data_IF_134597764956
#
_entry.id   IF_134597764956
#
_cell.length_a   1.000
_cell.length_b   1.000
_cell.length_c   1.000
_cell.angle_alpha   90.00
_cell.angle_beta   90.00
_cell.angle_gamma   90.00
#
_symmetry.space_group_name_H-M   'P 1'
#
loop_
_entity.id
_entity.type
_entity.pdbx_description
1 polymer ?
#
# COMPACT_ATOMS: atom_id res chain seq x y z
N UNK A 1 -20.77 0.03 19.05
CA UNK A 1 -19.18 -1.31 19.13
C UNK A 1 -19.21 -2.74 18.22
N UNK A 2 -18.09 -2.45 17.63
CA UNK A 2 -18.39 -3.70 16.78
C UNK A 2 -17.90 -4.69 17.64
N UNK A 3 -18.16 -5.99 18.19
CA UNK A 3 -18.02 -6.66 18.47
C UNK A 3 -17.20 -7.76 18.18
N UNK A 4 -16.08 -8.19 18.04
CA UNK A 4 -15.75 -9.15 16.42
C UNK A 4 -16.55 -10.36 17.33
N UNK A 5 -16.97 -11.11 16.71
CA UNK A 5 -18.49 -12.19 17.14
C UNK A 5 -17.68 -12.91 17.25
N UNK A 6 -16.16 -13.40 17.17
CA UNK A 6 -15.51 -14.61 17.51
C UNK A 6 -14.04 -14.66 18.35
N UNK A 7 -13.94 -13.78 19.43
CA UNK A 7 -12.51 -13.74 20.06
C UNK A 7 -11.96 -15.39 20.31
N UNK A 8 -12.57 -16.14 19.47
CA UNK A 8 -12.27 -17.43 19.19
C UNK A 8 -10.78 -18.08 18.14
N UNK A 9 -9.72 -19.04 18.21
CA UNK A 9 -9.41 -19.13 17.70
C UNK A 9 -8.96 -19.49 15.97
N UNK A 10 -9.95 -20.15 15.57
CA UNK A 10 -11.20 -20.46 14.50
C UNK A 10 -11.39 -19.07 14.05
N UNK A 11 -12.30 -18.12 14.36
CA UNK A 11 -11.93 -16.38 13.67
C UNK A 11 -10.97 -16.07 13.26
N UNK A 12 -9.82 -16.27 13.98
CA UNK A 12 -8.49 -15.69 13.35
C UNK A 12 -8.02 -16.38 12.03
N UNK A 13 -8.06 -17.79 12.02
CA UNK A 13 -8.37 -19.13 10.95
C UNK A 13 -8.47 -18.59 9.93
N UNK A 14 -9.83 -18.00 9.84
CA UNK A 14 -10.77 -18.20 8.90
C UNK A 14 -10.33 -16.44 8.32
N UNK A 15 -10.03 -15.51 9.14
CA UNK A 15 -10.07 -14.53 8.80
C UNK A 15 -8.47 -14.56 7.87
N UNK A 16 -7.45 -15.13 8.61
CA UNK A 16 -6.28 -15.22 7.38
C UNK A 16 -6.49 -15.80 6.18
N UNK A 17 -7.41 -17.24 6.12
CA UNK A 17 -7.81 -17.85 4.94
C UNK A 17 -8.23 -17.00 4.33
N UNK A 18 -9.27 -15.89 4.44
CA UNK A 18 -9.70 -14.88 3.71
C UNK A 18 -8.85 -14.12 3.07
N UNK A 19 -7.87 -13.70 4.12
CA UNK A 19 -6.77 -12.78 3.57
C UNK A 19 -5.87 -12.99 2.47
N UNK A 20 -5.83 -14.72 2.81
CA UNK A 20 -4.83 -14.72 1.56
C UNK A 20 -5.32 -15.46 0.48
N UNK A 21 -6.73 -15.69 0.27
CA UNK A 21 -7.48 -15.95 -0.63
C UNK A 21 -7.84 -14.70 -1.96
N UNK A 22 -8.15 -14.01 -0.98
CA UNK A 22 -8.79 -12.04 -1.40
C UNK A 22 -6.79 -12.08 -2.26
N UNK A 23 -5.61 -11.45 -1.68
CA UNK A 23 -4.75 -11.35 -2.13
C UNK A 23 -4.23 -12.08 -3.13
N UNK A 24 -4.38 -13.24 -3.00
CA UNK A 24 -4.36 -14.49 -4.50
C UNK A 24 -5.34 -14.07 -5.37
N UNK A 25 -6.34 -14.07 -5.54
CA UNK A 25 -7.05 -13.73 -6.41
C UNK A 25 -6.75 -11.96 -6.62
N UNK A 26 -6.88 -11.12 -6.33
CA UNK A 26 -6.08 -9.86 -6.62
C UNK A 26 -4.98 -9.98 -7.35
N UNK A 27 -3.96 -10.85 -7.19
CA UNK A 27 -2.69 -11.19 -8.06
C UNK A 27 -3.20 -11.96 -9.60
N UNK A 28 -3.45 -12.67 -9.26
CA UNK A 28 -4.64 -13.46 -10.71
C UNK A 28 -5.21 -12.42 -11.69
N UNK A 29 -5.90 -11.21 -10.84
CA UNK A 29 -6.30 -10.50 -11.42
C UNK A 29 -5.66 -9.52 -12.34
N UNK A 30 -4.93 -9.11 -11.62
CA UNK A 30 -3.45 -8.52 -12.75
C UNK A 30 -3.22 -9.53 -13.69
N UNK A 31 -2.70 -10.62 -13.77
CA UNK A 31 -2.36 -11.66 -14.09
C UNK A 31 -3.17 -11.95 -15.55
N UNK A 32 -4.13 -12.36 -14.97
CA UNK A 32 -5.30 -12.76 -16.48
C UNK A 32 -5.49 -11.46 -17.11
N UNK A 33 -5.82 -9.74 -16.79
CA UNK A 33 -5.33 -8.94 -17.61
C UNK A 33 -4.19 -8.65 -18.31
N UNK A 34 -2.80 -8.88 -17.66
CA UNK A 34 -1.81 -8.83 -18.42
C UNK A 34 -1.79 -9.75 -19.82
N UNK A 35 -2.42 -10.98 -19.39
CA UNK A 35 -2.43 -12.15 -20.50
C UNK A 35 -3.80 -11.88 -21.51
N UNK A 36 -4.61 -11.35 -21.15
CA UNK A 36 -5.95 -10.93 -22.03
C UNK A 36 -5.41 -9.86 -23.15
N UNK A 37 -4.45 -8.89 -22.63
CA UNK A 37 -3.97 -8.26 -23.90
C UNK A 37 -3.02 -8.46 -24.39
N UNK A 38 -2.32 -9.88 -24.19
CA UNK A 38 -1.26 -10.07 -25.05
C UNK A 38 0.46 -10.06 -24.35
N UNK A 39 0.27 -9.36 -23.01
CA UNK A 39 1.54 -9.68 -22.34
C UNK A 39 1.87 -11.20 -22.08
N UNK A 40 3.34 -11.05 -20.98
CA UNK A 40 3.67 -12.42 -20.45
C UNK A 40 3.76 -12.13 -19.05
N UNK A 41 3.18 -13.58 -18.40
CA UNK A 41 3.37 -13.44 -16.65
C UNK A 41 4.34 -14.33 -16.52
N UNK A 42 5.64 -13.85 -16.07
CA UNK A 42 6.88 -14.52 -16.09
C UNK A 42 7.04 -15.81 -14.48
N UNK A 43 6.40 -14.98 -13.42
CA UNK A 43 6.56 -15.06 -12.20
C UNK A 43 5.52 -14.87 -11.38
N UNK A 44 4.99 -15.73 -10.52
CA UNK A 44 3.97 -15.35 -9.25
C UNK A 44 4.18 -16.14 -8.20
N UNK A 45 4.40 -15.81 -7.35
CA UNK A 45 5.07 -16.31 -6.29
C UNK A 45 4.56 -15.48 -4.77
N UNK A 46 5.27 -16.00 -3.82
CA UNK A 46 4.52 -15.47 -2.18
C UNK A 46 6.41 -15.57 -1.56
N UNK A 47 6.66 -14.22 -0.79
CA UNK A 47 7.07 -13.43 -0.17
C UNK A 47 7.00 -13.72 1.20
N UNK A 48 7.66 -13.30 2.45
CA UNK A 48 7.07 -13.32 3.58
C UNK A 48 8.14 -11.48 4.02
N UNK A 49 7.07 -10.64 3.77
CA UNK A 49 7.57 -9.46 4.65
C UNK A 49 7.10 -9.68 6.09
N UNK A 50 8.07 -8.92 7.16
CA UNK A 50 7.53 -8.87 8.54
C UNK A 50 6.65 -9.90 8.88
N UNK A 51 7.18 -11.15 8.72
CA UNK A 51 6.21 -12.60 8.43
C UNK A 51 4.62 -12.58 8.21
N UNK A 52 4.61 -11.60 7.55
CA UNK A 52 3.30 -11.39 6.99
C UNK A 52 3.44 -12.06 4.91
N UNK A 53 2.78 -12.75 5.01
CA UNK A 53 2.67 -13.40 3.67
C UNK A 53 2.63 -12.60 2.34
N UNK A 54 3.42 -12.12 1.89
CA UNK A 54 2.66 -11.38 0.33
C UNK A 54 2.61 -12.06 -0.67
N UNK A 55 1.58 -12.04 -1.40
CA UNK A 55 1.51 -12.73 -2.71
C UNK A 55 2.28 -11.39 -3.72
N UNK A 56 2.55 -12.15 -5.10
CA UNK A 56 2.53 -10.92 -6.39
C UNK A 56 2.83 -12.23 -7.35
N UNK A 57 1.70 -11.12 -8.52
CA UNK A 57 2.34 -11.53 -9.90
C UNK A 57 3.27 -10.59 -10.77
N UNK A 58 4.19 -10.85 -11.67
CA UNK A 58 4.92 -10.58 -12.09
C UNK A 58 4.55 -9.78 -13.87
N UNK A 59 3.92 -8.43 -13.56
CA UNK A 59 3.15 -8.11 -14.67
C UNK A 59 4.31 -6.79 -15.64
N UNK A 60 5.71 -7.22 -15.02
CA UNK A 60 5.97 -6.37 -15.79
C UNK A 60 6.02 -6.01 -17.28
N UNK A 61 5.37 -7.09 -17.97
CA UNK A 61 5.06 -7.22 -19.47
C UNK A 61 4.64 -6.09 -19.93
N UNK A 62 3.16 -5.63 -19.13
CA UNK A 62 2.89 -4.30 -18.93
C UNK A 62 3.13 -3.13 -19.59
N UNK A 63 4.01 -2.72 -18.84
CA UNK A 63 5.20 -1.73 -19.19
C UNK A 63 5.19 -1.69 -20.86
N UNK A 64 5.20 -2.47 -21.75
CA UNK A 64 5.41 -3.12 -23.73
C UNK A 64 4.63 -2.12 -24.16
N UNK A 65 2.89 -2.22 -23.60
CA UNK A 65 2.07 -1.97 -24.34
C UNK A 65 1.82 -0.55 -24.39
N UNK A 66 1.93 -0.15 -25.80
CA UNK A 66 1.47 1.33 -26.33
C UNK A 66 0.38 2.03 -25.78
N UNK A 67 -1.20 1.10 -25.45
CA UNK A 67 -1.94 1.66 -25.09
C UNK A 67 -2.18 1.93 -23.66
N UNK A 68 -2.34 3.12 -23.47
CA UNK A 68 -2.49 3.65 -21.96
C UNK A 68 -3.78 2.80 -21.12
N UNK A 69 -4.71 2.63 -21.88
CA UNK A 69 -6.04 1.96 -21.23
C UNK A 69 -5.41 0.48 -21.03
N UNK A 70 -4.89 -0.04 -21.99
CA UNK A 70 -4.39 -1.76 -21.45
C UNK A 70 -3.78 -1.84 -20.36
N UNK A 71 -2.45 -0.42 -20.12
CA UNK A 71 -1.84 -0.40 -18.89
C UNK A 71 -2.46 -0.54 -17.88
N UNK A 72 -3.58 0.69 -17.61
CA UNK A 72 -4.43 0.81 -16.57
C UNK A 72 -5.28 -0.10 -16.05
N UNK A 73 -5.61 -0.99 -17.00
CA UNK A 73 -6.44 -1.92 -16.65
C UNK A 73 -5.78 -3.08 -15.88
N UNK A 74 -4.33 -3.08 -16.32
CA UNK A 74 -3.32 -4.36 -15.67
C UNK A 74 -3.39 -4.00 -14.30
N UNK A 75 -2.94 -2.53 -14.57
CA UNK A 75 -3.13 -1.69 -13.02
C UNK A 75 -3.70 -1.63 -11.88
N UNK A 76 -4.95 -1.74 -12.57
CA UNK A 76 -6.76 -1.30 -11.75
C UNK A 76 -7.21 -2.83 -11.96
N UNK A 77 -6.57 -4.13 -12.28
CA UNK A 77 -7.48 -5.32 -12.52
C UNK A 77 -7.71 -5.60 -10.61
N UNK A 78 -6.72 -5.86 -10.08
CA UNK A 78 -6.56 -6.52 -8.81
C UNK A 78 -7.56 -5.76 -7.49
N UNK A 79 -7.91 -4.43 -7.63
CA UNK A 79 -8.66 -3.86 -7.12
C UNK A 79 -9.91 -3.67 -7.51
N UNK A 80 -9.99 -3.56 -8.61
CA UNK A 80 -11.59 -3.62 -9.45
C UNK A 80 -12.28 -5.04 -8.69
N UNK A 81 -11.43 -6.56 -9.04
CA UNK A 81 -11.75 -7.71 -8.38
C UNK A 81 -12.12 -8.06 -7.34
N UNK A 82 -11.61 -6.92 -6.22
CA UNK A 82 -11.42 -6.94 -4.73
C UNK A 82 -12.90 -6.18 -4.52
N UNK A 83 -13.22 -4.42 -5.44
CA UNK A 83 -14.31 -4.29 -5.09
C UNK A 83 -15.56 -4.76 -5.09
N UNK A 84 -15.22 -5.67 -6.70
CA UNK A 84 -17.11 -6.88 -6.89
C UNK A 84 -16.90 -7.56 -6.12
N UNK A 85 -15.93 -8.89 -5.26
CA UNK A 85 -15.58 -9.16 -4.33
C UNK A 85 -16.68 -9.00 -3.31
N UNK A 86 -15.88 -7.39 -2.75
CA UNK A 86 -16.13 -7.35 -1.36
C UNK A 86 -18.14 -6.55 -1.60
N UNK A 87 -18.72 -6.19 -2.78
CA UNK A 87 -19.59 -5.93 -2.90
C UNK A 87 -20.61 -7.05 -2.98
N UNK A 88 -20.09 -8.57 -3.48
CA UNK A 88 -21.15 -9.66 -3.25
C UNK A 88 -20.78 -10.38 -2.02
N UNK A 89 -20.02 -9.96 -1.17
CA UNK A 89 -19.75 -10.32 0.22
C UNK A 89 -21.03 -9.24 0.90
N UNK A 90 -21.15 -7.76 0.66
CA UNK A 90 -22.17 -7.13 1.74
C UNK A 90 -23.04 -7.52 1.47
N UNK A 91 -24.12 -8.08 0.23
CA UNK A 91 -25.23 -8.47 0.21
C UNK A 91 -25.19 -10.33 0.93
N UNK A 92 -23.95 -10.75 0.46
CA UNK A 92 -24.15 -12.14 1.25
C UNK A 92 -24.18 -12.08 3.08
N UNK A 93 -23.46 -10.88 3.76
CA UNK A 93 -23.45 -10.98 4.67
C UNK A 93 -24.81 -10.23 5.38
N UNK A 94 -25.38 -9.68 4.73
CA UNK A 94 -26.79 -8.28 4.66
C UNK A 94 -27.71 -9.55 4.80
N UNK A 95 -27.73 -10.58 4.08
CA UNK A 95 -28.75 -11.55 3.88
C UNK A 95 -28.74 -12.82 4.47
N UNK A 96 -27.41 -13.11 5.46
CA UNK A 96 -27.20 -14.27 6.05
C UNK A 96 -27.47 -14.13 7.60
N UNK A 97 -27.66 -15.10 8.06
CA UNK A 97 -28.12 -15.51 9.23
C UNK A 97 -27.33 -15.29 10.06
N UNK A 98 -27.10 -13.91 11.70
CA UNK A 98 -26.25 -13.60 12.49
C UNK A 98 -25.48 -14.93 12.73
N UNK A 99 -23.88 -15.03 12.97
CA UNK A 99 -23.27 -15.69 13.85
C UNK A 99 -23.40 -17.31 12.91
N UNK A 100 -23.90 -17.15 11.73
CA UNK A 100 -23.71 -18.07 10.64
C UNK A 100 -21.81 -18.06 10.18
N UNK A 101 -21.21 -19.67 9.47
CA UNK A 101 -20.40 -19.30 9.20
C UNK A 101 -20.35 -18.50 7.92
N UNK A 102 -20.98 -18.83 7.18
CA UNK A 102 -21.03 -17.81 5.84
C UNK A 102 -21.39 -16.58 6.05
N UNK A 103 -22.21 -16.29 6.81
CA UNK A 103 -22.07 -14.61 7.85
C UNK A 103 -20.99 -14.02 7.86
N UNK A 104 -20.16 -14.67 8.93
CA UNK A 104 -19.15 -14.54 8.97
C UNK A 104 -18.04 -14.22 8.39
N UNK A 105 -17.70 -15.24 7.00
CA UNK A 105 -16.56 -15.13 6.33
C UNK A 105 -17.07 -14.08 5.10
N UNK A 106 -18.28 -13.76 5.06
CA UNK A 106 -18.76 -12.94 4.04
C UNK A 106 -18.57 -11.40 4.76
N UNK A 107 -18.65 -11.49 6.27
CA UNK A 107 -18.03 -10.09 6.46
C UNK A 107 -16.75 -9.72 6.53
N UNK A 108 -15.95 -10.69 6.76
CA UNK A 108 -14.13 -10.47 6.50
C UNK A 108 -14.19 -10.30 5.44
N UNK A 109 -14.78 -11.19 4.61
CA UNK A 109 -14.17 -10.60 2.80
C UNK A 109 -14.67 -9.50 2.40
N UNK A 110 -15.55 -9.06 2.72
CA UNK A 110 -16.20 -7.64 2.82
C UNK A 110 -15.07 -6.46 3.51
N UNK A 111 -14.82 -6.78 4.49
CA UNK A 111 -13.88 -5.71 5.03
C UNK A 111 -12.69 -5.99 4.47
N UNK A 112 -11.83 -7.17 4.43
CA UNK A 112 -10.69 -6.95 4.16
C UNK A 112 -10.46 -6.60 2.43
N UNK A 113 -11.28 -6.79 1.96
CA UNK A 113 -11.55 -6.17 0.46
C UNK A 113 -11.63 -4.75 0.40
N UNK A 114 -12.59 -4.43 1.17
CA UNK A 114 -13.05 -2.74 1.22
C UNK A 114 -11.60 -2.15 2.03
N UNK A 115 -11.14 -2.26 2.69
CA UNK A 115 -9.54 -1.93 3.26
C UNK A 115 -8.24 -2.27 2.51
N UNK A 116 -8.23 -3.33 1.95
CA UNK A 116 -7.29 -3.66 0.90
C UNK A 116 -7.42 -2.87 -0.42
N UNK A 117 -8.42 -2.92 -1.39
CA UNK A 117 -8.79 -2.12 -2.28
C UNK A 117 -8.88 -0.58 -2.11
N UNK A 118 -9.61 0.07 -1.21
CA UNK A 118 -9.85 1.35 -1.10
C UNK A 118 -8.75 2.15 -0.27
N UNK A 119 -8.42 1.78 0.89
CA UNK A 119 -7.36 2.61 1.90
C UNK A 119 -5.85 2.14 1.61
N UNK A 120 -5.62 1.41 0.77
CA UNK A 120 -4.15 0.67 0.39
C UNK A 120 -3.63 0.72 -1.06
N UNK A 121 -4.55 -0.58 -2.16
CA UNK A 121 -4.18 -0.37 -3.15
C UNK A 121 -4.71 0.93 -4.07
N UNK A 122 -5.34 1.43 -3.87
CA UNK A 122 -5.76 2.48 -4.67
C UNK A 122 -5.26 4.30 -4.02
N UNK A 123 -4.27 4.16 -2.78
CA UNK A 123 -3.30 4.62 -2.18
C UNK A 123 -2.41 5.06 -2.98
N UNK A 124 -2.09 6.60 -3.76
CA UNK A 124 -1.38 6.91 -4.53
C UNK A 124 -0.01 7.58 -3.59
N UNK A 125 0.03 7.66 -2.28
CA UNK A 125 1.67 8.24 -1.95
C UNK A 125 2.09 7.17 -1.29
N UNK A 126 1.64 5.63 -1.76
CA UNK A 126 2.68 4.32 -1.71
C UNK A 126 2.86 3.75 -2.49
N UNK A 127 3.90 3.62 -3.14
CA UNK A 127 4.00 2.13 -4.32
C UNK A 127 3.48 1.15 -4.20
N UNK A 128 1.84 1.23 -4.04
CA UNK A 128 0.70 0.06 -4.73
C UNK A 128 0.31 0.52 -6.00
N UNK A 129 -0.71 -0.25 -6.33
CA UNK A 129 -1.31 0.40 -7.69
C UNK A 129 -2.10 1.58 -8.26
N UNK A 130 -2.20 2.11 -7.03
CA UNK A 130 -2.93 3.46 -7.02
C UNK A 130 -2.14 4.39 -7.67
N UNK A 131 -0.61 4.71 -7.12
CA UNK A 131 0.83 5.06 -7.73
C UNK A 131 0.76 4.66 -8.94
N UNK A 132 0.67 3.65 -9.12
CA UNK A 132 1.32 2.80 -10.61
C UNK A 132 0.17 3.52 -11.80
N UNK A 133 -0.87 3.45 -11.35
CA UNK A 133 -2.12 4.13 -11.63
C UNK A 133 -2.07 6.10 -11.99
N UNK A 134 -1.67 6.70 -11.20
CA UNK A 134 -1.28 7.37 -11.32
C UNK A 134 -0.13 7.88 -12.26
N UNK A 135 0.86 7.27 -11.99
CA UNK A 135 2.05 7.22 -12.97
C UNK A 135 1.98 7.29 -14.73
N UNK A 136 0.89 6.46 -14.83
CA UNK A 136 0.30 5.85 -16.09
C UNK A 136 -0.78 7.26 -16.10
N UNK A 137 -1.43 7.67 -15.73
CA UNK A 137 -2.07 9.15 -15.78
C UNK A 137 -1.47 9.92 -15.96
N UNK A 138 -0.17 10.13 -15.55
CA UNK A 138 0.52 11.72 -15.37
C UNK A 138 1.94 11.50 -16.42
N UNK A 139 1.88 9.81 -17.36
CA UNK A 139 2.96 9.75 -18.24
C UNK A 139 4.00 9.82 -17.59
N UNK A 140 4.55 9.44 -16.16
CA UNK A 140 5.80 10.22 -15.45
C UNK A 140 6.56 8.67 -15.13
N UNK A 141 7.75 8.41 -15.39
CA UNK A 141 7.86 7.22 -15.17
C UNK A 141 8.70 7.48 -13.34
N UNK A 142 7.99 6.69 -12.51
CA UNK A 142 8.71 6.96 -11.21
C UNK A 142 8.46 8.42 -10.37
N UNK A 143 7.14 8.43 -10.46
CA UNK A 143 7.12 10.06 -9.59
C UNK A 143 7.56 9.75 -8.60
N UNK A 144 7.41 9.04 -7.65
CA UNK A 144 7.98 9.27 -6.29
C UNK A 144 9.49 9.60 -5.97
N UNK A 145 10.27 9.20 -6.58
CA UNK A 145 11.44 9.68 -7.01
C UNK A 145 11.59 10.64 -7.60
N UNK A 146 11.06 10.72 -8.95
CA UNK A 146 11.59 11.86 -9.58
C UNK A 146 10.74 13.45 -8.60
N UNK A 147 9.91 13.14 -8.00
CA UNK A 147 9.36 14.22 -6.33
C UNK A 147 10.06 14.42 -5.79
N UNK A 148 10.85 12.86 -4.60
CA UNK A 148 11.74 13.56 -3.55
C UNK A 148 13.10 13.98 -4.41
N UNK A 149 13.85 13.76 -5.27
CA UNK A 149 15.14 14.64 -5.84
C UNK A 149 14.62 15.71 -6.06
N UNK A 150 13.67 16.36 -6.51
CA UNK A 150 13.45 17.40 -6.68
C UNK A 150 12.95 18.78 -5.09
N UNK A 151 12.27 17.70 -4.66
CA UNK A 151 12.03 18.68 -3.13
C UNK A 151 13.42 18.48 -2.30
N UNK A 152 14.35 17.40 -2.67
CA UNK A 152 16.21 17.17 -1.89
C UNK A 152 16.57 18.55 -2.58
N UNK A 153 16.90 18.71 -3.97
CA UNK A 153 17.45 19.78 -4.88
C UNK A 153 16.88 21.26 -4.13
N UNK A 154 15.36 21.65 -4.07
CA UNK A 154 14.86 22.44 -3.64
C UNK A 154 15.60 23.14 -1.68
N UNK A 155 15.56 21.46 -1.20
CA UNK A 155 15.82 21.76 0.20
C UNK A 155 17.61 22.49 0.20
N UNK A 156 18.19 21.64 -0.68
CA UNK A 156 19.98 21.98 -0.49
C UNK A 156 20.06 23.25 -1.06
N UNK A 157 18.83 23.97 -1.74
CA UNK A 157 19.17 25.45 -2.23
C UNK A 157 19.13 26.24 -1.05
N UNK A 158 17.78 26.17 -0.72
CA UNK A 158 17.26 27.04 0.29
C UNK A 158 17.93 27.04 1.84
N UNK A 159 18.47 25.57 2.21
CA UNK A 159 18.60 25.63 3.35
C UNK A 159 20.08 25.68 3.45
N UNK A 160 20.73 25.17 2.35
CA UNK A 160 22.07 24.75 2.24
C UNK A 160 23.36 26.01 1.23
N UNK A 161 22.50 26.38 0.66
CA UNK A 161 22.95 27.71 -0.50
C UNK A 161 23.65 26.97 -1.10
N UNK A 162 23.63 26.07 -1.51
CA UNK A 162 23.77 25.09 -2.84
C UNK A 162 22.72 25.71 -3.94
N UNK A 163 24.00 25.80 -5.24
CA UNK A 163 23.27 25.92 -6.55
C UNK A 163 22.00 25.67 -7.02
N UNK A 164 20.88 26.22 -7.42
CA UNK A 164 19.97 25.58 -7.99
C UNK A 164 20.36 24.54 -8.79
N UNK A 165 19.86 22.90 -8.66
CA UNK A 165 19.83 22.11 -9.94
C UNK A 165 18.75 22.59 -10.78
N UNK A 166 19.01 22.49 -12.23
CA UNK A 166 18.02 22.71 -12.70
C UNK A 166 17.73 21.59 -13.87
N UNK A 167 15.99 21.30 -13.48
CA UNK A 167 15.28 20.33 -13.91
C UNK A 167 14.73 20.45 -15.09
N UNK A 168 15.23 20.23 -16.19
CA UNK A 168 14.22 20.70 -17.52
C UNK A 168 12.27 19.84 -17.29
N UNK A 169 11.95 20.47 -16.46
CA UNK A 169 10.07 20.40 -15.93
C UNK A 169 9.44 22.08 -16.15
N UNK A 170 8.13 21.36 -16.84
CA UNK A 170 7.94 22.70 -17.14
C UNK A 170 7.22 23.12 -15.68
N UNK A 171 6.16 24.62 -15.06
CA UNK A 171 6.17 25.02 -14.03
C UNK A 171 4.88 24.26 -13.58
N UNK A 172 3.94 23.36 -14.66
CA UNK A 172 2.72 22.76 -13.99
C UNK A 172 4.09 21.59 -13.00
N UNK A 173 4.76 20.56 -13.56
CA UNK A 173 5.45 19.59 -12.91
C UNK A 173 6.00 19.64 -12.41
N UNK A 174 6.66 20.79 -11.74
CA UNK A 174 7.17 21.28 -10.67
C UNK A 174 6.12 21.34 -9.18
N UNK A 175 5.28 21.91 -9.58
CA UNK A 175 4.44 22.13 -8.51
C UNK A 175 3.68 20.82 -8.34
N UNK A 176 3.40 20.01 -9.23
CA UNK A 176 3.09 18.61 -9.03
C UNK A 176 3.89 17.71 -8.10
N UNK A 177 5.48 17.95 -8.73
CA UNK A 177 6.03 17.43 -7.97
C UNK A 177 6.64 17.97 -6.37
N UNK A 178 6.40 18.94 -5.80
CA UNK A 178 6.27 19.57 -4.82
C UNK A 178 5.13 19.09 -3.87
N UNK A 179 4.14 19.32 -4.50
CA UNK A 179 2.56 18.78 -3.75
C UNK A 179 2.91 17.25 -3.54
N UNK A 180 3.05 16.34 -4.15
CA UNK A 180 3.32 14.74 -4.23
C UNK A 180 4.26 14.03 -3.22
N UNK A 181 5.43 15.23 -2.79
CA UNK A 181 6.61 14.93 -2.28
C UNK A 181 5.67 15.44 -0.69
N UNK A 182 5.39 16.46 -0.63
CA UNK A 182 4.94 16.94 0.36
C UNK A 182 3.66 16.07 1.30
N UNK A 183 3.00 15.81 0.40
CA UNK A 183 1.56 14.43 0.69
C UNK A 183 2.12 13.34 0.92
N UNK A 184 3.27 12.60 0.13
CA UNK A 184 3.66 11.10 0.46
C UNK A 184 4.53 11.85 2.09
N UNK A 185 5.31 12.31 2.57
CA UNK A 185 6.42 12.72 3.53
C UNK A 185 5.12 12.69 4.76
N UNK A 186 4.14 13.63 4.75
CA UNK A 186 3.63 13.82 5.37
C UNK A 186 2.48 12.03 5.91
N UNK A 187 2.45 12.02 4.60
CA UNK A 187 1.53 10.30 4.66
C UNK A 187 2.37 9.00 4.97
N UNK A 188 3.41 9.27 5.10
CA UNK A 188 4.13 7.84 5.32
C UNK A 188 5.03 8.33 6.59
N UNK A 189 5.13 9.52 7.10
CA UNK A 189 5.72 9.77 8.57
C UNK A 189 3.92 9.13 9.45
N UNK A 190 3.08 10.06 9.03
CA UNK A 190 1.55 9.14 10.34
C UNK A 190 1.65 7.92 9.77
N UNK A 191 1.62 7.21 8.46
CA UNK A 191 1.52 5.95 8.71
C UNK A 191 2.25 5.13 9.81
N UNK A 192 3.54 5.48 9.55
CA UNK A 192 4.61 4.75 10.80
C UNK A 192 4.18 5.23 12.26
N UNK A 193 4.05 6.84 12.26
CA UNK A 193 3.50 6.77 13.65
C UNK A 193 2.16 5.95 14.12
N UNK A 194 1.29 5.39 13.20
CA UNK A 194 0.02 5.08 13.16
C UNK A 194 0.02 3.72 13.77
N UNK A 195 1.05 3.15 12.84
CA UNK A 195 1.45 1.85 13.01
C UNK A 195 2.02 1.67 14.47
N UNK A 196 2.92 2.74 14.80
CA UNK A 196 3.96 2.69 16.08
C UNK A 196 2.75 2.48 17.08
N UNK A 197 2.00 3.55 17.09
CA UNK A 197 0.59 3.88 18.31
C UNK A 197 -0.31 2.51 18.07
N UNK A 198 -0.54 2.16 17.33
CA UNK A 198 -1.27 0.72 17.30
C UNK A 198 0.11 -0.66 17.63
N UNK A 199 0.32 -0.68 17.34
CA UNK A 199 1.26 -1.87 17.64
C UNK A 199 1.61 -1.67 19.83
N UNK A 200 1.97 -0.18 19.87
CA UNK A 200 2.34 -0.05 21.64
C UNK A 200 0.94 0.05 21.92
N UNK A 201 -0.55 0.40 21.55
CA UNK A 201 -1.39 0.35 22.09
C UNK A 201 -1.79 -1.45 22.35
N UNK A 202 -1.56 -2.02 21.28
CA UNK A 202 -1.98 -3.47 21.76
C UNK A 202 -0.79 -4.59 22.33
N UNK A 203 0.38 -3.93 22.29
CA UNK A 203 1.91 -4.67 23.18
C UNK A 203 1.87 -4.04 24.78
N UNK A 204 1.37 -2.96 24.53
CA UNK A 204 1.39 -2.62 26.30
C UNK A 204 0.24 -3.31 27.17
N UNK A 205 -1.01 -3.13 26.60
CA UNK A 205 -2.04 -4.13 27.25
C UNK A 205 -1.76 -5.30 27.37
N UNK A 206 -0.84 -5.79 26.56
CA UNK A 206 -0.62 -7.56 26.71
C UNK A 206 0.46 -8.10 27.67
N UNK A 207 1.24 -6.90 27.38
CA UNK A 207 3.04 -7.30 27.95
C UNK A 207 2.80 -6.28 29.52
N UNK A 208 2.71 -5.30 29.50
CA UNK A 208 2.78 -4.46 30.58
C UNK A 208 4.08 -4.02 30.45
N UNK A 209 5.00 -3.51 31.56
CA UNK A 209 6.26 -3.32 31.76
C UNK A 209 7.39 -3.55 30.54
N UNK A 210 7.24 -5.01 29.87
CA UNK A 210 7.89 -5.56 28.68
C UNK A 210 7.23 -5.19 27.62
N UNK A 211 5.91 -5.02 27.47
CA UNK A 211 5.78 -4.04 26.33
C UNK A 211 5.43 -3.07 25.97
N UNK A 212 5.73 -1.57 27.09
CA UNK A 212 6.15 -0.95 27.23
C UNK A 212 7.70 -0.76 26.40
N UNK A 213 8.82 -1.38 27.19
CA UNK A 213 10.02 -1.44 26.89
C UNK A 213 10.42 -1.25 25.47
N UNK A 214 9.78 -2.62 25.48
CA UNK A 214 9.60 -3.38 23.70
C UNK A 214 8.77 -2.11 22.56
N UNK A 215 8.06 -1.73 22.54
CA UNK A 215 7.56 -0.77 22.36
C UNK A 215 8.30 0.46 22.08
N UNK A 216 8.70 0.85 22.80
CA UNK A 216 9.75 2.34 23.12
C UNK A 216 11.12 1.76 22.30
N UNK A 217 11.47 0.83 22.29
CA UNK A 217 12.70 0.28 21.69
C UNK A 217 12.16 0.16 20.06
N UNK A 218 11.31 -0.40 19.54
CA UNK A 218 11.36 -0.59 18.29
C UNK A 218 10.51 0.58 17.44
N UNK A 219 9.96 1.53 18.54
CA UNK A 219 9.49 2.92 18.25
C UNK A 219 11.02 3.96 18.25
N UNK A 220 11.97 3.91 19.03
CA UNK A 220 13.61 4.40 19.01
C UNK A 220 14.16 4.05 17.55
N UNK A 221 13.57 2.78 17.48
CA UNK A 221 15.27 2.05 16.38
C UNK A 221 14.22 2.61 15.12
N UNK A 222 13.06 2.64 14.63
CA UNK A 222 12.46 3.15 13.47
C UNK A 222 12.02 4.87 13.14
N UNK A 223 11.75 5.79 14.10
CA UNK A 223 12.01 6.67 14.23
C UNK A 223 13.49 7.00 13.95
N UNK A 224 14.38 6.96 14.52
CA UNK A 224 15.58 6.99 14.78
C UNK A 224 16.38 6.45 13.22
N UNK A 225 15.88 5.28 12.76
CA UNK A 225 15.94 4.73 11.15
C UNK A 225 15.85 6.06 10.57
N UNK A 226 14.31 6.48 10.30
CA UNK A 226 13.81 7.31 9.40
C UNK A 226 14.59 8.29 9.20
N UNK A 227 14.07 8.72 10.32
CA UNK A 227 15.36 10.21 10.86
C UNK A 227 16.64 10.21 10.13
N UNK A 228 17.41 9.51 10.13
CA UNK A 228 18.91 9.52 9.80
C UNK A 228 18.61 9.17 8.45
N UNK A 229 17.94 8.08 7.93
CA UNK A 229 17.81 8.16 6.77
C UNK A 229 17.52 9.21 5.88
N UNK A 230 16.71 10.02 6.17
CA UNK A 230 16.03 11.54 5.42
C UNK A 230 17.40 11.98 5.78
N UNK A 231 17.45 12.48 6.92
CA UNK A 231 19.16 13.53 7.03
C UNK A 231 20.12 13.17 5.61
N UNK A 232 20.47 11.39 6.32
CA UNK A 232 21.71 11.04 5.08
C UNK A 232 21.36 11.51 3.56
N UNK A 233 20.05 10.87 3.12
CA UNK A 233 19.54 11.53 1.89
C UNK A 233 19.84 12.51 1.50
N UNK A 234 18.78 13.74 2.32
CA UNK A 234 19.55 15.01 2.23
C UNK A 234 20.83 15.39 1.79
N UNK A 235 21.72 14.73 2.64
CA UNK A 235 23.35 15.49 2.45
C UNK A 235 24.16 14.88 1.74
N UNK A 236 23.76 13.71 1.06
CA UNK A 236 24.77 12.75 0.48
C UNK A 236 24.77 14.05 -1.09
N UNK A 237 25.43 13.93 -1.50
CA UNK A 237 25.91 14.69 -3.03
C UNK A 237 24.89 13.86 -3.68
#
# INVERSE_FOLDING_TARGET
LITFQQDNAWGYVTLWAVVLTVIALHEHAHGLTCVHFGGEVREMGMLFLFFQPCLYCNVSDAWTFADRGKRLWVTAAGGYFEFWVGSVCTYIWWLSAEGTFVNTVAYQAMTVCGLSSVMFNFNPLIKLDGYYILCDLLEVNNLKQSSMAYLKANVKHYVFGEPIQEYDYSPKEKRAYLIYAMCSLVYITGLLFGIFVLVAGLAVPAFGLVGFILAGFIGYKLFFRYIKGAVTYVLRA
#
